data_IF_995539839313
#
_entry.id   IF_995539839313
#
_cell.length_a   1.000
_cell.length_b   1.000
_cell.length_c   1.000
_cell.angle_alpha   90.00
_cell.angle_beta   90.00
_cell.angle_gamma   90.00
#
_symmetry.space_group_name_H-M   'P 1'
#
loop_
_entity.id
_entity.type
_entity.pdbx_description
1 polymer ?
#
# COMPACT_ATOMS: atom_id res chain seq x y z
N UNK A 1 -0.08 -16.95 9.39
CA UNK A 1 -0.73 -18.29 9.80
C UNK A 1 -1.08 -19.35 8.42
N UNK A 2 -0.09 -20.32 8.84
CA UNK A 2 -0.07 -21.31 7.81
C UNK A 2 -1.60 -22.01 7.29
N UNK A 3 -1.70 -21.79 6.53
CA UNK A 3 -2.97 -22.37 5.62
C UNK A 3 -2.16 -24.12 4.84
N UNK A 4 -3.06 -25.34 6.34
CA UNK A 4 -2.82 -26.64 5.78
C UNK A 4 -3.92 -26.82 5.25
N UNK A 5 -3.30 -27.35 3.66
CA UNK A 5 -3.77 -27.40 2.42
C UNK A 5 -4.26 -29.46 2.92
N UNK A 6 -5.51 -29.27 2.92
CA UNK A 6 -6.35 -30.57 3.47
C UNK A 6 -6.53 -31.99 2.72
N UNK A 7 -5.15 -32.94 3.03
CA UNK A 7 -5.34 -34.24 2.10
C UNK A 7 -6.65 -34.93 2.33
N UNK A 8 -6.71 -35.57 1.03
CA UNK A 8 -8.55 -35.84 1.04
C UNK A 8 -8.67 -37.05 1.65
N UNK A 9 -9.54 -37.64 1.61
CA UNK A 9 -10.33 -38.85 3.25
C UNK A 9 -9.64 -39.95 2.49
N UNK A 10 -9.58 -40.52 1.41
CA UNK A 10 -8.69 -41.67 0.37
C UNK A 10 -7.21 -41.61 1.41
N UNK A 11 -6.44 -40.35 1.46
CA UNK A 11 -5.29 -40.61 1.51
C UNK A 11 -4.71 -40.07 3.04
N UNK A 12 -5.79 -39.52 3.82
CA UNK A 12 -5.61 -39.80 5.47
C UNK A 12 -6.62 -41.01 5.92
N UNK A 13 -7.26 -41.83 5.29
CA UNK A 13 -7.72 -43.37 5.70
C UNK A 13 -6.05 -44.16 5.09
N UNK A 14 -5.68 -44.06 4.05
CA UNK A 14 -4.23 -44.74 3.51
C UNK A 14 -3.19 -45.12 4.97
N UNK A 15 -3.11 -43.51 5.11
CA UNK A 15 -2.03 -43.44 5.77
C UNK A 15 -2.28 -44.01 7.22
N UNK A 16 -3.55 -43.66 7.70
CA UNK A 16 -3.87 -44.36 8.99
C UNK A 16 -3.61 -45.81 8.78
N UNK A 17 -4.49 -46.47 7.90
CA UNK A 17 -4.17 -48.11 8.03
C UNK A 17 -2.65 -48.36 7.65
N UNK A 18 -1.67 -47.48 6.94
CA UNK A 18 -0.41 -47.63 6.96
C UNK A 18 0.41 -47.69 8.29
N UNK A 19 0.23 -46.97 9.05
CA UNK A 19 0.54 -46.34 10.50
C UNK A 19 -0.35 -47.51 11.21
N UNK A 20 -1.32 -48.25 11.04
CA UNK A 20 -1.31 -49.15 12.27
C UNK A 20 -0.90 -50.48 11.87
N UNK A 21 -0.85 -50.89 10.38
CA UNK A 21 0.34 -51.92 10.13
C UNK A 21 1.39 -52.05 10.14
N UNK A 22 2.59 -50.85 10.01
CA UNK A 22 4.05 -50.28 10.06
C UNK A 22 4.57 -49.79 11.35
N UNK A 23 3.73 -49.13 11.88
CA UNK A 23 3.66 -48.35 13.30
C UNK A 23 4.21 -46.93 12.70
N UNK A 24 2.90 -45.90 13.42
CA UNK A 24 2.96 -44.42 12.56
C UNK A 24 4.28 -44.28 12.93
N UNK A 25 5.38 -44.20 14.24
CA UNK A 25 6.73 -43.95 14.37
C UNK A 25 7.71 -44.01 12.87
N UNK A 26 7.58 -45.74 12.78
CA UNK A 26 8.34 -46.29 11.56
C UNK A 26 8.18 -45.54 10.22
N UNK A 27 6.85 -45.57 10.02
CA UNK A 27 6.34 -45.04 8.96
C UNK A 27 7.02 -43.30 8.72
N UNK A 28 6.84 -42.51 9.55
CA UNK A 28 7.20 -40.85 9.65
C UNK A 28 8.98 -41.08 9.33
N UNK A 29 9.74 -41.62 10.44
CA UNK A 29 10.80 -41.99 10.49
C UNK A 29 11.70 -42.58 9.45
N UNK A 30 10.91 -43.57 8.43
CA UNK A 30 11.92 -43.91 7.41
C UNK A 30 11.43 -43.39 6.04
N UNK A 31 10.95 -42.17 5.82
CA UNK A 31 11.09 -41.56 4.49
C UNK A 31 11.95 -40.39 4.94
N UNK A 32 11.34 -39.68 5.86
CA UNK A 32 12.26 -38.62 6.15
C UNK A 32 13.73 -38.74 6.81
N UNK A 33 14.05 -40.22 7.54
CA UNK A 33 15.81 -40.56 7.23
C UNK A 33 16.33 -41.03 6.46
N UNK A 34 15.64 -41.84 6.00
CA UNK A 34 16.11 -43.04 4.46
C UNK A 34 16.13 -42.03 3.48
N UNK A 35 15.34 -41.42 2.78
CA UNK A 35 15.12 -40.57 1.48
C UNK A 35 16.05 -39.07 1.64
N UNK A 36 15.36 -38.39 2.45
CA UNK A 36 16.04 -36.88 2.67
C UNK A 36 17.50 -36.86 3.89
N UNK A 37 17.35 -37.70 4.58
CA UNK A 37 18.78 -37.44 5.54
C UNK A 37 19.79 -38.27 4.65
N UNK A 38 19.55 -39.53 3.94
CA UNK A 38 20.79 -40.31 3.53
C UNK A 38 20.61 -40.02 1.91
N UNK A 39 19.74 -40.29 0.84
CA UNK A 39 19.87 -40.40 -0.42
C UNK A 39 19.99 -39.02 -1.03
N UNK A 40 19.16 -38.16 -0.28
CA UNK A 40 19.26 -36.52 -0.75
C UNK A 40 20.85 -35.95 -0.31
N UNK A 41 21.04 -36.41 0.46
CA UNK A 41 22.26 -35.89 1.13
C UNK A 41 24.23 -36.13 0.69
N UNK A 42 23.85 -37.56 0.54
CA UNK A 42 24.94 -37.94 -0.56
C UNK A 42 25.62 -36.94 -1.35
N UNK A 43 26.91 -37.10 -1.51
CA UNK A 43 27.93 -36.54 -2.52
C UNK A 43 27.43 -37.04 -3.68
N UNK A 44 27.85 -36.67 -5.07
CA UNK A 44 28.03 -37.19 -6.29
C UNK A 44 27.35 -36.71 -6.87
N UNK A 45 25.58 -36.76 -6.80
CA UNK A 45 24.79 -35.92 -7.74
C UNK A 45 24.37 -34.43 -6.79
N UNK A 46 24.02 -33.24 -7.16
CA UNK A 46 23.75 -32.18 -6.89
C UNK A 46 21.74 -32.35 -7.08
N UNK A 47 21.26 -31.63 -6.22
CA UNK A 47 19.64 -31.38 -5.83
C UNK A 47 18.85 -31.28 -7.20
N UNK A 48 19.70 -30.53 -8.47
CA UNK A 48 18.91 -30.36 -9.92
C UNK A 48 19.06 -31.99 -10.46
N UNK A 49 20.33 -32.55 -10.32
CA UNK A 49 20.49 -33.64 -11.22
C UNK A 49 19.40 -34.82 -10.43
N UNK A 50 19.33 -34.86 -8.84
CA UNK A 50 18.44 -36.08 -8.18
C UNK A 50 16.96 -35.53 -8.91
N UNK A 51 16.56 -34.30 -8.83
CA UNK A 51 15.45 -33.91 -9.17
C UNK A 51 15.30 -34.24 -10.43
N UNK A 52 15.53 -33.93 -11.23
CA UNK A 52 15.65 -34.89 -13.00
C UNK A 52 15.29 -36.46 -12.96
N UNK A 53 16.24 -36.40 -12.18
CA UNK A 53 16.08 -38.67 -11.88
C UNK A 53 14.52 -38.66 -11.23
N UNK A 54 14.11 -38.04 -10.07
CA UNK A 54 12.98 -38.11 -9.30
C UNK A 54 11.71 -37.60 -10.29
N UNK A 55 11.67 -36.84 -11.17
CA UNK A 55 10.90 -36.21 -12.16
C UNK A 55 10.23 -37.35 -13.39
N UNK A 56 11.94 -38.32 -13.67
CA UNK A 56 11.78 -39.22 -14.87
C UNK A 56 10.93 -40.45 -13.97
N UNK A 57 11.54 -40.51 -12.87
CA UNK A 57 10.84 -41.96 -12.33
C UNK A 57 9.40 -41.87 -11.99
N UNK A 58 8.95 -40.64 -11.75
CA UNK A 58 7.73 -41.07 -10.77
C UNK A 58 7.02 -40.72 -12.30
N UNK A 59 7.22 -39.94 -13.41
CA UNK A 59 6.46 -40.23 -14.85
C UNK A 59 6.49 -41.16 -15.26
N UNK A 60 7.38 -42.56 -15.41
CA UNK A 60 7.36 -43.75 -15.08
C UNK A 60 6.62 -44.14 -14.56
N UNK A 61 6.42 -44.06 -13.31
CA UNK A 61 5.48 -44.75 -12.29
C UNK A 61 3.85 -44.05 -12.73
N UNK A 62 3.97 -43.19 -13.36
CA UNK A 62 2.39 -42.96 -13.62
C UNK A 62 2.41 -41.56 -12.25
N UNK A 63 3.02 -41.39 -11.23
CA UNK A 63 2.97 -41.36 -9.77
C UNK A 63 2.22 -39.79 -10.03
N UNK A 64 1.03 -39.03 -10.81
CA UNK A 64 0.85 -38.19 -10.96
C UNK A 64 0.92 -37.07 -10.06
N UNK A 65 0.47 -37.31 -8.93
CA UNK A 65 0.00 -36.65 -7.65
C UNK A 65 1.69 -36.18 -7.03
N UNK A 66 2.47 -36.89 -7.08
CA UNK A 66 3.81 -37.11 -6.19
C UNK A 66 4.57 -36.33 -7.66
N UNK A 67 4.40 -36.70 -9.12
CA UNK A 67 4.90 -35.78 -9.98
C UNK A 67 5.08 -34.48 -9.77
N UNK A 68 3.42 -33.65 -9.74
CA UNK A 68 3.18 -32.95 -9.00
C UNK A 68 4.25 -32.08 -7.51
N UNK A 69 4.13 -32.41 -6.86
CA UNK A 69 4.64 -32.24 -5.24
C UNK A 69 5.94 -31.80 -6.14
N UNK A 70 6.81 -32.97 -6.75
CA UNK A 70 8.00 -33.03 -6.80
C UNK A 70 8.74 -32.17 -8.55
N UNK A 71 7.71 -31.47 -8.73
CA UNK A 71 7.73 -30.81 -9.96
C UNK A 71 7.88 -29.30 -9.08
N UNK A 72 7.23 -28.56 -8.48
CA UNK A 72 7.27 -27.82 -7.24
C UNK A 72 8.59 -27.61 -7.06
N UNK A 73 8.98 -29.19 -5.93
CA UNK A 73 10.30 -29.42 -5.10
C UNK A 73 11.54 -29.25 -6.17
N UNK A 74 11.14 -29.48 -7.69
CA UNK A 74 12.73 -29.33 -8.12
C UNK A 74 13.25 -27.77 -8.82
N UNK A 75 12.06 -27.13 -9.17
CA UNK A 75 11.78 -25.51 -9.03
C UNK A 75 11.98 -24.99 -7.79
N UNK A 76 11.71 -25.42 -6.80
CA UNK A 76 12.65 -24.37 -5.12
C UNK A 76 14.60 -25.20 -5.44
N UNK A 77 14.81 -26.09 -5.73
CA UNK A 77 15.97 -26.65 -6.25
C UNK A 77 16.80 -26.23 -7.24
N UNK A 78 16.36 -25.21 -8.15
CA UNK A 78 17.07 -24.74 -9.20
C UNK A 78 16.77 -24.78 -10.42
N UNK A 79 15.89 -25.75 -10.91
CA UNK A 79 15.10 -26.51 -11.95
C UNK A 79 14.60 -25.25 -12.43
N UNK A 80 14.81 -25.04 -14.01
CA UNK A 80 14.20 -24.15 -14.86
C UNK A 80 12.81 -25.45 -15.87
N UNK A 81 11.85 -24.36 -16.04
CA UNK A 81 10.76 -24.85 -16.67
C UNK A 81 11.39 -25.73 -18.19
N UNK A 82 12.28 -25.37 -18.40
CA UNK A 82 12.79 -25.70 -19.79
C UNK A 82 13.30 -27.14 -19.29
N UNK A 83 14.42 -27.16 -18.59
CA UNK A 83 15.42 -28.38 -17.85
C UNK A 83 13.73 -29.39 -17.66
N UNK A 84 12.67 -28.88 -16.89
CA UNK A 84 11.72 -29.84 -16.18
C UNK A 84 11.03 -30.75 -17.68
N UNK A 85 10.58 -29.51 -18.84
CA UNK A 85 10.28 -30.09 -19.93
C UNK A 85 10.83 -31.09 -20.58
N UNK A 86 12.06 -30.86 -20.80
CA UNK A 86 13.08 -32.16 -21.80
C UNK A 86 13.10 -33.15 -20.52
N UNK A 87 13.03 -33.13 -19.61
CA UNK A 87 13.00 -34.32 -18.74
C UNK A 87 11.88 -35.09 -19.08
N UNK A 88 10.78 -34.30 -19.23
CA UNK A 88 9.82 -34.73 -19.56
C UNK A 88 9.53 -35.87 -21.06
N UNK A 89 10.34 -34.56 -22.05
CA UNK A 89 10.32 -35.18 -23.32
C UNK A 89 11.26 -36.22 -23.52
N UNK A 90 12.06 -36.01 -22.63
CA UNK A 90 12.93 -37.47 -22.54
C UNK A 90 12.21 -38.89 -22.54
N UNK A 91 11.59 -38.35 -21.21
CA UNK A 91 11.03 -39.75 -20.77
C UNK A 91 9.63 -40.10 -21.93
N UNK A 92 9.30 -39.24 -22.28
CA UNK A 92 8.19 -39.92 -23.61
C UNK A 92 8.63 -40.64 -24.15
N UNK A 93 9.89 -40.98 -24.84
CA UNK A 93 10.39 -41.78 -25.93
C UNK A 93 10.48 -43.21 -25.58
N UNK A 94 10.40 -42.77 -24.03
CA UNK A 94 10.86 -44.27 -23.32
C UNK A 94 9.54 -44.92 -22.76
N UNK A 95 8.51 -44.30 -22.60
CA UNK A 95 7.05 -44.42 -22.02
C UNK A 95 6.59 -44.26 -22.79
N UNK A 96 6.50 -43.73 -23.92
CA UNK A 96 5.22 -44.06 -25.15
C UNK A 96 4.60 -42.31 -25.03
N UNK A 97 3.82 -42.17 -26.04
CA UNK A 97 3.29 -40.62 -26.09
C UNK A 97 2.24 -40.65 -25.24
N UNK A 98 1.67 -41.31 -25.11
CA UNK A 98 0.60 -41.22 -23.72
C UNK A 98 0.77 -40.72 -22.50
N UNK A 99 2.18 -41.41 -21.96
CA UNK A 99 2.21 -40.88 -20.68
C UNK A 99 3.19 -39.65 -20.56
N UNK A 100 3.45 -39.32 -21.84
CA UNK A 100 4.32 -38.44 -21.73
C UNK A 100 3.68 -37.23 -22.05
N UNK A 101 2.62 -37.22 -22.69
CA UNK A 101 1.65 -35.87 -22.84
C UNK A 101 0.84 -36.02 -21.22
N UNK A 102 0.50 -37.08 -20.50
CA UNK A 102 0.10 -36.52 -19.08
C UNK A 102 1.20 -35.82 -18.21
N UNK A 103 2.03 -36.95 -18.20
CA UNK A 103 2.73 -35.97 -17.69
C UNK A 103 3.64 -34.75 -17.86
N UNK A 104 3.54 -34.27 -19.06
CA UNK A 104 3.48 -32.85 -19.31
C UNK A 104 1.90 -31.90 -18.85
N UNK A 105 1.20 -32.29 -18.98
CA UNK A 105 0.19 -31.68 -18.39
C UNK A 105 0.24 -31.66 -16.89
N UNK A 106 0.62 -32.30 -16.05
CA UNK A 106 0.50 -32.62 -15.11
C UNK A 106 1.93 -31.54 -13.97
N UNK A 107 3.08 -31.60 -15.30
CA UNK A 107 3.79 -30.60 -14.93
C UNK A 107 3.99 -29.52 -15.36
N UNK A 108 3.23 -29.29 -15.93
CA UNK A 108 3.23 -27.57 -16.72
C UNK A 108 1.64 -27.22 -15.77
N UNK A 109 1.01 -28.21 -15.21
CA UNK A 109 0.12 -27.03 -14.29
C UNK A 109 0.84 -27.18 -12.87
N UNK A 110 1.52 -27.69 -12.36
CA UNK A 110 2.49 -27.52 -11.63
C UNK A 110 3.65 -26.30 -11.49
N UNK A 111 4.01 -26.28 -12.66
CA UNK A 111 4.76 -25.41 -12.84
C UNK A 111 4.21 -23.84 -12.42
N UNK A 112 2.89 -23.98 -13.84
CA UNK A 112 2.25 -22.29 -13.03
C UNK A 112 1.34 -22.06 -11.77
N UNK A 113 0.88 -23.47 -11.23
CA UNK A 113 1.26 -23.14 -9.70
C UNK A 113 2.04 -22.40 -8.94
N UNK A 114 3.35 -22.79 -9.08
CA UNK A 114 4.49 -22.59 -8.38
C UNK A 114 4.54 -20.96 -8.80
N UNK A 115 4.61 -21.10 -10.06
CA UNK A 115 4.85 -19.17 -10.26
C UNK A 115 3.68 -18.58 -9.68
N UNK A 116 2.43 -18.52 -10.18
CA UNK A 116 1.58 -18.18 -9.34
C UNK A 116 1.62 -18.15 -7.73
N UNK A 117 1.96 -18.98 -7.04
CA UNK A 117 2.82 -18.48 -5.49
C UNK A 117 4.07 -18.16 -5.37
N UNK A 118 4.80 -18.40 -6.20
CA UNK A 118 5.64 -17.39 -6.15
C UNK A 118 5.60 -16.01 -6.28
N UNK A 119 4.54 -15.44 -7.40
CA UNK A 119 4.03 -14.47 -7.46
C UNK A 119 2.93 -13.33 -6.36
N UNK A 120 2.55 -14.69 -6.13
CA UNK A 120 1.66 -13.62 -4.89
C UNK A 120 2.54 -13.89 -3.43
N UNK A 121 3.50 -14.70 -3.26
CA UNK A 121 4.55 -14.46 -2.04
C UNK A 121 5.28 -13.41 -2.53
N UNK A 122 6.04 -13.12 -3.29
CA UNK A 122 6.60 -12.03 -3.54
C UNK A 122 6.33 -11.07 -3.49
N UNK A 123 4.57 -11.07 -4.03
CA UNK A 123 3.58 -9.74 -3.55
C UNK A 123 3.26 -9.63 -2.06
N UNK A 124 2.97 -10.80 -1.13
CA UNK A 124 2.91 -10.38 0.01
C UNK A 124 4.02 -9.99 0.67
N UNK A 125 5.09 -10.40 -0.36
CA UNK A 125 6.25 -9.76 0.84
C UNK A 125 7.05 -8.54 0.76
N UNK A 126 6.87 -8.29 -0.37
CA UNK A 126 6.62 -6.56 -1.17
C UNK A 126 5.46 -5.98 -0.65
N UNK A 127 4.19 -6.30 -0.30
CA UNK A 127 3.37 -5.54 0.56
C UNK A 127 3.77 -5.73 1.88
N UNK A 128 4.64 -6.58 2.53
CA UNK A 128 4.94 -6.29 3.97
C UNK A 128 6.14 -5.79 4.06
N UNK A 129 6.87 -5.49 2.69
CA UNK A 129 8.23 -4.41 3.21
C UNK A 129 7.80 -3.29 2.57
N UNK A 130 6.80 -3.52 1.40
CA UNK A 130 6.16 -1.98 1.17
C UNK A 130 4.94 -1.44 2.07
N UNK A 131 4.27 -1.81 3.19
CA UNK A 131 3.88 -2.02 4.32
C UNK A 131 4.78 -0.54 5.23
N UNK A 132 5.94 -0.10 5.07
CA UNK A 132 6.61 0.45 5.43
C UNK A 132 6.38 1.89 4.41
N UNK A 133 5.03 2.26 4.26
CA UNK A 133 4.51 3.81 4.11
C UNK A 133 4.72 4.16 5.03
N UNK A 134 6.33 4.93 5.07
CA UNK A 134 6.52 5.79 5.92
C UNK A 134 6.31 7.31 5.64
N UNK A 135 5.49 7.90 6.96
CA UNK A 135 5.14 9.27 6.94
C UNK A 135 3.91 9.35 5.61
N UNK A 136 2.44 9.39 6.38
CA UNK A 136 1.28 9.53 5.43
C UNK A 136 0.46 10.46 6.29
N UNK A 137 0.27 11.22 5.29
CA UNK A 137 -1.17 12.03 5.76
C UNK A 137 -2.26 11.49 5.77
N UNK A 138 -3.46 11.27 6.67
CA UNK A 138 -4.55 11.36 6.41
C UNK A 138 -5.44 12.66 5.94
N UNK A 139 -6.47 12.08 5.37
CA UNK A 139 -7.32 13.41 4.27
C UNK A 139 -8.41 12.87 4.42
N UNK A 140 -9.03 13.47 5.19
CA UNK A 140 -10.69 13.62 5.69
C UNK A 140 -11.23 15.18 5.73
N UNK A 141 -12.46 14.61 5.39
CA UNK A 141 -13.54 15.77 5.79
C UNK A 141 -14.76 15.11 6.34
N UNK A 142 -15.28 16.13 7.03
CA UNK A 142 -16.82 16.21 7.34
C UNK A 142 -17.85 17.11 7.51
N UNK A 143 -19.43 17.07 7.19
CA UNK A 143 -19.66 18.23 7.11
C UNK A 143 -20.38 18.37 8.57
N UNK A 144 -20.25 19.77 8.94
CA UNK A 144 -20.61 20.31 10.41
C UNK A 144 -21.88 20.47 10.04
N UNK A 145 -22.08 20.34 11.06
CA UNK A 145 -24.71 20.41 11.56
C UNK A 145 -24.29 22.13 11.56
N UNK A 146 -25.52 22.30 10.55
CA UNK A 146 -26.08 23.84 10.19
C UNK A 146 -25.45 24.81 11.99
N UNK A 147 -25.09 25.86 11.60
CA UNK A 147 -24.80 26.95 12.69
C UNK A 147 -23.59 26.53 13.84
N UNK A 148 -23.33 25.37 13.62
CA UNK A 148 -21.63 24.59 14.28
C UNK A 148 -20.78 25.59 13.87
N UNK A 149 -19.72 26.07 14.83
CA UNK A 149 -18.43 26.37 14.19
C UNK A 149 -17.45 25.36 15.78
N UNK A 150 -16.09 25.14 15.31
CA UNK A 150 -15.65 24.39 15.69
C UNK A 150 -13.89 25.47 16.07
N UNK A 151 -14.17 26.76 16.19
CA UNK A 151 -13.21 27.28 15.81
C UNK A 151 -13.19 28.26 16.99
N UNK A 152 -14.30 28.68 17.57
CA UNK A 152 -15.01 29.62 18.60
C UNK A 152 -14.46 28.82 19.94
N UNK A 153 -15.19 29.59 20.85
CA UNK A 153 -15.22 29.16 22.29
C UNK A 153 -16.67 28.56 22.82
N UNK A 154 -17.14 28.02 21.55
CA UNK A 154 -18.40 27.32 21.80
C UNK A 154 -18.48 25.70 22.55
N UNK A 155 -19.20 24.56 23.21
CA UNK A 155 -19.34 23.59 23.19
C UNK A 155 -18.61 22.90 22.45
N UNK A 156 -19.28 23.08 21.13
CA UNK A 156 -18.88 22.17 19.87
C UNK A 156 -17.08 22.52 19.72
N UNK A 157 -16.86 23.07 19.79
CA UNK A 157 -15.17 23.31 19.59
C UNK A 157 -14.46 23.07 20.67
N UNK A 158 -14.85 22.92 21.56
CA UNK A 158 -14.21 22.51 23.11
C UNK A 158 -13.92 20.19 22.65
N UNK A 159 -15.54 20.00 22.22
CA UNK A 159 -15.63 18.84 21.84
C UNK A 159 -14.74 18.69 20.97
N UNK A 160 -14.88 19.36 19.45
CA UNK A 160 -13.29 19.20 18.44
C UNK A 160 -12.16 19.04 19.01
N UNK A 161 -11.67 20.34 20.06
CA UNK A 161 -10.45 19.97 20.43
C UNK A 161 -9.86 18.83 21.16
N UNK A 162 -10.96 18.35 22.09
CA UNK A 162 -10.59 17.36 22.63
C UNK A 162 -10.54 15.88 21.96
N UNK A 163 -11.32 15.73 20.30
CA UNK A 163 -10.87 14.75 19.49
C UNK A 163 -9.47 15.25 18.93
N UNK A 164 -8.82 16.52 18.42
CA UNK A 164 -7.61 16.93 17.98
C UNK A 164 -6.86 16.16 19.32
N UNK A 165 -6.48 16.56 20.40
CA UNK A 165 -6.03 16.37 21.29
C UNK A 165 -5.51 14.67 21.74
N UNK A 166 -6.65 14.08 21.61
CA UNK A 166 -6.49 12.66 21.99
C UNK A 166 -6.32 11.73 20.55
N UNK A 167 -6.26 12.46 19.62
CA UNK A 167 -5.77 11.93 18.09
C UNK A 167 -4.59 11.85 18.26
N UNK A 168 -3.70 13.35 18.66
CA UNK A 168 -2.48 13.84 18.71
C UNK A 168 -1.77 12.76 19.50
N UNK A 169 -2.32 12.28 20.65
CA UNK A 169 -1.79 11.56 21.68
C UNK A 169 -1.94 9.94 21.36
N UNK A 170 -1.95 9.41 19.91
CA UNK A 170 -1.98 7.98 19.53
C UNK A 170 -0.45 7.72 19.27
N UNK A 171 -0.14 6.86 19.42
CA UNK A 171 0.94 6.32 18.81
C UNK A 171 1.39 6.22 17.37
N UNK A 172 2.46 7.09 17.21
CA UNK A 172 2.61 7.65 15.26
C UNK A 172 1.75 8.78 14.56
N UNK A 173 0.98 9.11 15.93
CA UNK A 173 0.40 10.32 15.48
C UNK A 173 1.31 11.68 15.63
N UNK A 174 1.66 12.25 14.45
CA UNK A 174 3.04 13.24 14.67
C UNK A 174 2.14 15.24 14.59
N UNK A 175 1.24 15.72 13.66
CA UNK A 175 0.61 16.81 13.47
C UNK A 175 -0.32 16.64 12.81
N UNK A 176 -1.99 17.42 13.02
CA UNK A 176 -3.10 17.81 12.90
C UNK A 176 -2.73 19.32 11.76
N UNK A 177 -3.16 19.22 11.06
CA UNK A 177 -4.02 20.94 10.40
C UNK A 177 -5.25 20.61 10.09
N UNK A 178 -6.11 21.41 11.03
CA UNK A 178 -7.58 21.62 10.35
C UNK A 178 -8.32 23.12 9.96
N UNK A 179 -9.22 22.91 9.31
CA UNK A 179 -9.79 24.17 8.97
C UNK A 179 -11.07 23.59 7.73
N UNK A 180 -12.24 25.31 7.91
CA UNK A 180 -12.81 25.14 7.28
C UNK A 180 -12.93 25.29 5.51
N UNK A 181 -13.38 24.69 4.65
CA UNK A 181 -13.59 25.10 3.38
C UNK A 181 -13.56 26.63 3.25
N UNK A 182 -13.38 27.54 2.81
CA UNK A 182 -13.54 29.11 2.69
C UNK A 182 -14.90 29.00 1.41
N UNK A 183 -14.89 28.42 0.72
CA UNK A 183 -15.75 28.17 -0.20
C UNK A 183 -17.05 27.44 0.15
N UNK A 184 -17.01 26.54 0.96
CA UNK A 184 -17.96 25.89 1.99
C UNK A 184 -17.91 25.95 3.09
N UNK A 185 -18.24 26.62 4.18
CA UNK A 185 -17.57 26.74 5.58
C UNK A 185 -18.71 25.46 6.46
N UNK A 186 -19.25 24.81 5.65
CA UNK A 186 -20.08 23.72 6.67
C UNK A 186 -19.00 22.17 6.54
N UNK A 187 -17.58 22.36 5.35
CA UNK A 187 -16.91 21.41 5.35
C UNK A 187 -15.84 21.69 5.54
N UNK A 188 -15.34 20.60 7.17
CA UNK A 188 -14.26 20.66 7.91
C UNK A 188 -13.11 19.93 7.59
N UNK A 189 -12.24 20.03 7.28
CA UNK A 189 -11.13 19.22 6.51
C UNK A 189 -10.54 19.33 7.87
N UNK A 190 -9.65 18.07 7.96
CA UNK A 190 -8.70 17.59 8.42
C UNK A 190 -7.48 16.16 8.03
N UNK A 191 -6.53 17.01 8.29
CA UNK A 191 -5.35 16.31 7.66
C UNK A 191 -3.95 16.17 9.15
N UNK A 192 -4.05 15.21 9.03
CA UNK A 192 -3.44 14.37 10.88
C UNK A 192 -2.08 13.51 9.68
N UNK A 193 -0.87 14.14 10.15
CA UNK A 193 0.28 13.22 9.36
C UNK A 193 0.80 11.89 10.87
N UNK A 194 0.73 10.79 10.11
CA UNK A 194 1.33 10.18 10.80
C UNK A 194 2.51 9.21 10.77
N UNK A 195 3.30 8.74 11.19
CA UNK A 195 4.41 8.23 10.78
C UNK A 195 4.59 6.85 10.37
N UNK A 196 3.19 6.19 10.24
CA UNK A 196 3.11 5.09 9.33
C UNK A 196 1.93 5.48 8.98
N UNK A 197 1.17 4.22 7.91
CA UNK A 197 0.00 3.78 7.75
C UNK A 197 -0.70 3.32 9.02
N UNK A 198 -0.12 2.05 9.43
CA UNK A 198 -0.15 1.18 10.14
C UNK A 198 -0.72 2.08 11.45
N UNK A 199 0.17 2.88 11.57
CA UNK A 199 -0.36 3.70 12.89
C UNK A 199 -1.92 4.05 13.03
N UNK A 200 -1.81 4.89 11.67
CA UNK A 200 -3.61 5.15 11.66
C UNK A 200 -4.42 4.45 11.62
N UNK A 201 -4.20 3.30 11.09
CA UNK A 201 -5.03 1.91 11.07
C UNK A 201 -5.50 1.36 12.54
N UNK A 202 -4.38 1.80 12.94
CA UNK A 202 -4.41 0.93 14.24
C UNK A 202 -5.25 1.82 15.45
N UNK A 203 -5.12 3.22 15.19
CA UNK A 203 -5.61 3.99 15.85
C UNK A 203 -7.91 3.57 16.04
N UNK A 204 -8.28 3.07 15.48
CA UNK A 204 -10.22 3.01 15.30
C UNK A 204 -10.07 1.76 16.32
N UNK A 205 -8.99 0.99 16.71
CA UNK A 205 -8.83 0.17 17.73
C UNK A 205 -8.29 0.06 19.05
N UNK A 206 -8.28 1.50 19.02
CA UNK A 206 -7.67 1.67 20.61
C UNK A 206 -9.27 2.10 21.05
N UNK A 207 -8.82 2.31 22.40
CA UNK A 207 -9.98 2.22 23.52
C UNK A 207 -10.83 3.67 23.08
N UNK A 208 -9.76 5.01 23.28
CA UNK A 208 -10.03 6.25 22.92
C UNK A 208 -10.93 6.28 21.51
N UNK A 209 -11.11 5.76 20.66
CA UNK A 209 -11.25 5.92 19.55
C UNK A 209 -12.68 6.20 19.14
N UNK A 210 -13.64 4.91 20.26
CA UNK A 210 -14.93 5.06 20.10
C UNK A 210 -15.26 6.41 20.65
N UNK A 211 -15.04 6.80 21.95
CA UNK A 211 -15.92 7.28 22.71
C UNK A 211 -15.85 8.73 21.86
N UNK A 212 -14.69 9.44 21.27
CA UNK A 212 -14.62 10.28 20.03
C UNK A 212 -15.00 10.29 19.18
N UNK A 213 -15.45 9.38 18.39
CA UNK A 213 -16.29 9.70 17.12
C UNK A 213 -17.59 9.60 17.94
N UNK A 214 -18.50 8.92 18.74
CA UNK A 214 -19.41 9.52 19.68
C UNK A 214 -19.88 10.80 19.73
N UNK A 215 -18.10 11.55 20.58
CA UNK A 215 -18.53 12.95 20.90
C UNK A 215 -18.71 13.54 19.23
N UNK A 216 -18.54 13.19 18.76
CA UNK A 216 -18.10 13.97 17.17
C UNK A 216 -20.20 14.21 16.54
N UNK A 217 -20.93 12.96 17.17
CA UNK A 217 -22.10 13.07 16.14
C UNK A 217 -23.08 14.00 16.32
N UNK A 218 -23.52 14.56 17.55
CA UNK A 218 -23.67 15.94 17.39
C UNK A 218 -24.06 17.33 16.90
N UNK A 219 -22.54 17.59 15.84
CA UNK A 219 -21.92 18.39 15.74
C UNK A 219 -21.39 18.52 14.10
N UNK A 220 -21.54 17.03 13.67
CA UNK A 220 -20.87 16.38 12.35
C UNK A 220 -22.02 15.60 11.55
N UNK A 221 -22.66 15.93 10.65
CA UNK A 221 -23.03 14.97 9.60
C UNK A 221 -21.69 13.98 9.01
N UNK A 222 -22.09 12.78 9.09
CA UNK A 222 -21.08 11.91 8.79
C UNK A 222 -21.12 11.29 7.52
N UNK A 223 -22.69 11.20 6.77
CA UNK A 223 -23.59 10.93 5.72
C UNK A 223 -22.29 11.25 4.55
N UNK A 224 -21.89 12.41 4.68
CA UNK A 224 -21.02 13.24 3.72
C UNK A 224 -19.99 13.48 4.47
N UNK A 225 -18.87 12.27 4.44
CA UNK A 225 -17.48 12.10 4.82
C UNK A 225 -16.73 11.39 4.28
N UNK A 226 -15.31 11.63 4.39
CA UNK A 226 -14.11 11.04 4.00
C UNK A 226 -13.27 10.78 4.82
N UNK A 227 -12.63 9.53 4.85
CA UNK A 227 -11.12 9.76 5.62
C UNK A 227 -10.32 8.53 4.63
N UNK A 228 -9.38 9.08 3.96
CA UNK A 228 -8.14 8.14 2.95
C UNK A 228 -6.98 9.03 3.22
N UNK A 229 -5.73 8.19 2.66
CA UNK A 229 -4.51 8.71 3.01
C UNK A 229 -3.93 9.21 1.91
N UNK A 230 -3.21 9.86 1.72
CA UNK A 230 -2.59 10.51 0.90
C UNK A 230 -0.61 10.61 1.45
N UNK A 231 0.28 9.88 0.27
CA UNK A 231 1.58 10.16 0.33
C UNK A 231 1.49 11.84 0.14
N UNK A 232 2.63 12.33 0.87
CA UNK A 232 3.25 13.78 0.40
C UNK A 232 4.53 14.15 0.21
N UNK A 233 4.92 15.17 -0.48
CA UNK A 233 6.44 15.66 -1.01
C UNK A 233 6.20 17.15 -1.16
N UNK A 234 7.00 18.08 -0.08
CA UNK A 234 7.93 17.62 0.95
C UNK A 234 6.70 16.69 2.09
N UNK A 235 7.50 16.20 2.86
CA UNK A 235 6.48 15.98 4.29
C UNK A 235 7.99 16.13 5.17
N UNK A 236 6.89 17.26 6.41
CA UNK A 236 5.50 17.26 6.68
C UNK A 236 5.19 18.98 5.65
N UNK A 237 3.87 18.85 5.00
CA UNK A 237 2.91 19.52 4.31
C UNK A 237 3.17 20.74 5.18
N UNK A 238 3.90 21.21 6.25
CA UNK A 238 3.86 22.51 6.98
C UNK A 238 4.00 23.80 6.22
N UNK A 239 4.53 24.13 5.55
CA UNK A 239 4.90 25.24 4.91
C UNK A 239 3.93 25.42 4.44
N UNK A 240 2.64 24.69 3.94
CA UNK A 240 1.82 25.15 3.04
C UNK A 240 -0.12 24.27 3.56
N UNK A 241 0.18 24.05 4.18
CA UNK A 241 -1.05 24.04 5.50
C UNK A 241 -0.84 24.00 6.77
N UNK A 242 0.07 25.14 7.35
CA UNK A 242 -0.02 25.53 8.76
C UNK A 242 -0.36 27.15 8.44
N UNK A 243 -1.23 28.10 8.99
CA UNK A 243 -1.78 29.21 8.43
C UNK A 243 -0.93 30.32 8.83
N UNK A 244 0.31 30.36 9.71
CA UNK A 244 1.16 30.84 9.86
C UNK A 244 2.55 31.12 8.48
N UNK A 245 2.37 30.69 7.89
CA UNK A 245 3.32 30.17 6.74
C UNK A 245 2.93 30.45 5.86
N UNK A 246 1.48 29.72 5.44
CA UNK A 246 0.58 30.04 4.22
C UNK A 246 -1.07 30.29 4.70
N UNK A 247 -1.38 31.62 5.03
CA UNK A 247 -2.66 31.75 5.41
C UNK A 247 -3.92 31.29 4.87
N UNK A 248 -3.64 30.84 3.16
CA UNK A 248 -4.77 30.00 2.95
C UNK A 248 -3.84 29.00 1.80
N UNK A 249 -4.80 27.81 1.72
CA UNK A 249 -3.81 27.29 1.03
C UNK A 249 -4.80 26.65 0.03
N UNK A 250 -4.87 26.81 -1.05
CA UNK A 250 -5.45 25.59 -2.03
C UNK A 250 -5.11 24.30 -2.45
N UNK A 251 -6.45 23.59 -2.23
CA UNK A 251 -6.17 22.11 -2.46
C UNK A 251 -6.90 21.69 -3.37
N UNK A 252 -5.79 21.23 -4.70
CA UNK A 252 -5.92 21.31 -5.68
C UNK A 252 -6.36 19.66 -6.23
N UNK A 253 -7.11 18.56 -5.97
CA UNK A 253 -7.53 17.19 -6.27
C UNK A 253 -7.70 17.16 -7.48
N UNK A 254 -6.97 15.89 -8.02
CA UNK A 254 -7.31 15.55 -9.65
C UNK A 254 -7.54 14.01 -9.41
N UNK A 255 -8.41 13.22 -10.05
CA UNK A 255 -8.99 11.86 -9.98
C UNK A 255 -8.94 11.15 -11.51
N UNK A 256 -8.63 10.34 -11.32
CA UNK A 256 -8.34 9.01 -12.64
C UNK A 256 -9.22 7.72 -11.85
N UNK A 257 -9.02 6.85 -12.99
CA UNK A 257 -9.56 5.81 -12.77
C UNK A 257 -9.04 5.32 -11.85
N UNK A 258 -9.70 4.07 -10.86
CA UNK A 258 -9.39 3.21 -9.63
C UNK A 258 -8.04 2.42 -10.38
N UNK A 259 -8.08 1.86 -11.27
CA UNK A 259 -6.60 1.13 -11.73
C UNK A 259 -5.90 2.05 -12.62
N UNK A 260 -5.63 3.08 -12.30
CA UNK A 260 -4.77 4.38 -13.03
C UNK A 260 -3.35 3.87 -12.84
N UNK A 261 -2.64 3.46 -13.85
CA UNK A 261 -1.36 2.54 -14.05
C UNK A 261 -0.17 3.77 -12.94
N UNK A 262 1.16 2.73 -12.20
CA UNK A 262 2.23 3.55 -11.93
C UNK A 262 3.04 4.75 -12.47
N UNK A 263 2.83 3.99 -14.14
CA UNK A 263 3.75 4.69 -14.57
C UNK A 263 3.28 6.32 -15.51
N UNK A 264 1.47 5.75 -15.25
CA UNK A 264 0.76 7.13 -15.57
C UNK A 264 0.48 8.00 -14.56
N UNK A 265 0.55 7.51 -13.54
CA UNK A 265 0.72 8.45 -11.80
C UNK A 265 2.19 9.09 -12.09
N UNK A 266 3.09 8.39 -12.59
CA UNK A 266 4.56 9.19 -12.50
C UNK A 266 4.52 10.49 -13.65
N UNK A 267 3.81 10.18 -15.08
CA UNK A 267 3.65 11.20 -15.70
C UNK A 267 2.53 12.34 -15.19
N UNK A 268 1.79 12.12 -14.27
CA UNK A 268 0.50 13.19 -14.57
C UNK A 268 1.19 13.80 -13.28
N UNK A 269 2.72 13.38 -12.03
CA UNK A 269 3.20 13.66 -11.47
C UNK A 269 4.16 15.07 -12.05
N UNK A 270 4.88 14.56 -13.23
CA UNK A 270 5.63 15.33 -13.70
C UNK A 270 5.13 16.66 -14.78
N UNK A 271 3.40 16.53 -14.86
CA UNK A 271 2.91 17.97 -15.34
C UNK A 271 2.82 18.67 -14.38
N UNK A 272 2.48 18.20 -12.97
CA UNK A 272 2.42 19.15 -11.88
C UNK A 272 3.51 19.68 -11.90
N UNK A 273 4.65 19.16 -11.79
CA UNK A 273 6.10 19.61 -11.57
C UNK A 273 6.53 21.04 -12.46
N UNK A 274 6.11 20.40 -13.52
CA UNK A 274 6.41 21.14 -14.80
C UNK A 274 5.71 22.64 -14.65
N UNK A 275 4.04 22.50 -14.09
CA UNK A 275 3.25 23.53 -14.33
C UNK A 275 3.67 24.24 -12.81
N UNK A 276 4.16 23.72 -11.66
CA UNK A 276 4.95 24.15 -10.92
C UNK A 276 5.80 25.02 -11.06
N UNK A 277 6.88 24.70 -12.15
CA UNK A 277 8.36 25.44 -12.43
C UNK A 277 7.78 26.43 -13.60
N UNK A 278 6.99 25.81 -14.45
CA UNK A 278 6.53 26.75 -15.52
C UNK A 278 5.41 28.34 -14.93
N UNK A 279 4.99 28.03 -13.85
CA UNK A 279 3.76 29.07 -13.68
C UNK A 279 3.31 29.57 -11.98
N UNK A 280 3.54 28.65 -11.40
CA UNK A 280 3.69 28.66 -9.58
C UNK A 280 5.21 29.33 -9.12
N UNK A 281 5.81 29.13 -9.92
CA UNK A 281 7.19 29.98 -9.35
C UNK A 281 7.65 31.19 -10.13
N UNK A 282 6.46 31.84 -10.71
CA UNK A 282 7.08 33.18 -11.39
C UNK A 282 6.23 33.88 -10.48
N UNK A 283 5.35 33.42 -9.77
CA UNK A 283 4.30 34.45 -8.80
C UNK A 283 5.64 34.73 -7.68
N UNK A 284 5.01 35.69 -7.35
CA UNK A 284 5.99 36.26 -5.81
C UNK A 284 5.39 36.25 -4.49
N UNK A 285 3.87 35.70 -4.76
CA UNK A 285 3.40 35.70 -3.76
C UNK A 285 3.05 33.70 -3.65
N UNK A 286 3.64 33.25 -4.33
CA UNK A 286 3.56 31.67 -4.05
C UNK A 286 4.02 31.64 -3.31
N UNK A 287 4.06 30.01 -2.06
CA UNK A 287 5.10 30.23 -0.69
C UNK A 287 4.84 28.41 -0.69
N UNK A 288 4.90 27.75 -1.64
CA UNK A 288 5.21 26.32 -1.56
C UNK A 288 4.43 25.26 -1.73
N UNK A 289 4.68 24.10 -2.52
CA UNK A 289 3.47 23.17 -2.56
C UNK A 289 3.99 22.05 -2.07
N UNK A 290 3.18 21.20 -1.44
CA UNK A 290 2.98 19.45 -1.19
C UNK A 290 1.63 18.88 -1.97
N UNK A 291 2.70 17.37 -2.29
CA UNK A 291 1.65 16.85 -3.33
C UNK A 291 1.79 15.68 -3.31
N UNK A 292 0.97 14.25 -3.87
CA UNK A 292 1.18 13.33 -3.46
C UNK A 292 -0.43 12.18 -3.91
N UNK A 293 0.45 11.13 -3.79
CA UNK A 293 -0.98 10.25 -4.34
C UNK A 293 -1.50 9.76 -3.26
N UNK A 294 -2.85 9.52 -3.21
CA UNK A 294 -3.81 8.89 -2.93
C UNK A 294 -2.86 7.03 -2.43
N UNK A 295 -2.99 6.48 -1.10
CA UNK A 295 -2.90 5.42 -0.80
C UNK A 295 -4.15 4.36 -1.43
N UNK A 296 -4.86 4.87 -1.11
CA UNK A 296 -6.28 3.67 -1.67
C UNK A 296 -6.55 4.50 -3.51
N UNK A 297 -7.06 3.48 -3.54
CA UNK A 297 -7.43 3.40 -5.56
C UNK A 297 -8.68 3.51 -5.28
N UNK A 298 -9.36 3.83 -4.27
CA UNK A 298 -11.10 4.01 -3.69
C UNK A 298 -11.79 5.35 -3.48
N UNK A 299 -10.70 6.64 -3.53
CA UNK A 299 -11.36 7.63 -3.60
C UNK A 299 -13.00 8.15 -3.98
N UNK A 300 -13.53 8.73 -3.28
CA UNK A 300 -14.87 9.15 -3.51
C UNK A 300 -14.53 10.56 -4.86
N UNK A 301 -14.74 10.90 -5.47
CA UNK A 301 -14.85 11.88 -6.44
C UNK A 301 -15.73 12.86 -6.09
N UNK A 302 -15.09 13.58 -5.90
CA UNK A 302 -16.24 15.10 -5.30
C UNK A 302 -17.25 15.29 -6.42
N UNK A 303 -18.34 14.92 -5.74
CA UNK A 303 -19.75 16.07 -6.76
C UNK A 303 -19.83 14.78 -7.72
N UNK A 304 -19.45 13.25 -7.95
CA UNK A 304 -19.98 12.71 -8.48
C UNK A 304 -20.26 11.17 -7.97
N UNK A 305 -21.69 11.02 -7.51
CA UNK A 305 -22.31 10.45 -6.50
C UNK A 305 -21.70 9.06 -6.84
N UNK A 306 -21.28 7.76 -5.67
CA UNK A 306 -21.38 6.80 -6.21
C UNK A 306 -19.91 6.56 -6.87
N UNK A 307 -19.11 7.50 -7.69
CA UNK A 307 -18.30 7.02 -8.55
C UNK A 307 -16.47 7.05 -7.30
N UNK A 308 -15.57 6.37 -7.95
CA UNK A 308 -14.72 6.53 -6.36
C UNK A 308 -13.46 6.13 -7.88
N UNK A 309 -11.98 6.78 -7.32
CA UNK A 309 -10.73 6.62 -8.14
C UNK A 309 -9.70 6.91 -7.51
N UNK A 310 -8.79 7.03 -7.95
CA UNK A 310 -7.28 7.16 -7.49
C UNK A 310 -6.96 8.69 -7.49
N UNK A 311 -6.37 9.38 -6.25
CA UNK A 311 -6.48 10.94 -6.36
C UNK A 311 -5.22 11.11 -6.61
N UNK A 312 -4.93 12.21 -7.01
CA UNK A 312 -3.61 13.22 -6.63
C UNK A 312 -3.63 14.46 -6.16
N UNK A 313 -3.76 14.86 -4.94
CA UNK A 313 -3.80 15.74 -4.42
C UNK A 313 -2.41 16.61 -4.18
N UNK A 314 -2.53 17.72 -4.39
CA UNK A 314 -2.26 19.05 -4.22
C UNK A 314 -1.72 19.88 -3.44
N UNK A 315 -1.25 20.66 -2.10
CA UNK A 315 -1.73 21.64 -1.39
C UNK A 315 -0.53 22.62 -1.44
N UNK A 316 -0.84 24.17 -2.52
CA UNK A 316 -0.39 24.91 -2.55
C UNK A 316 -0.83 26.30 -1.80
N UNK A 317 0.71 26.99 -0.97
CA UNK A 317 0.26 27.95 -0.30
C UNK A 317 0.54 29.78 -0.90
N UNK A 318 -0.93 29.97 -0.08
CA UNK A 318 -0.99 31.87 -1.04
C UNK A 318 -1.24 32.41 0.50
N UNK A 319 -0.50 34.08 0.50
CA UNK A 319 -1.08 34.53 1.20
C UNK A 319 -2.59 34.93 1.45
N UNK A 320 -3.43 34.87 0.62
CA UNK A 320 -4.81 35.16 0.46
C UNK A 320 -5.60 34.40 -0.45
N UNK A 321 -6.73 34.07 -0.51
CA UNK A 321 -7.72 33.81 -2.25
C UNK A 321 -7.28 34.83 -2.69
N UNK A 322 -7.67 36.25 -2.65
CA UNK A 322 -7.30 36.96 -3.32
C UNK A 322 -5.81 36.89 -4.54
N UNK A 323 -5.07 36.77 -3.83
CA UNK A 323 -3.60 36.44 -4.32
C UNK A 323 -3.57 35.04 -5.37
N UNK A 324 -3.93 34.56 -4.92
CA UNK A 324 -4.23 32.83 -5.84
C UNK A 324 -4.84 33.39 -6.98
N UNK A 325 -6.11 33.88 -6.95
CA UNK A 325 -7.33 34.35 -7.84
C UNK A 325 -6.29 35.69 -8.97
N UNK A 326 -5.68 36.82 -8.61
CA UNK A 326 -4.94 37.16 -9.19
C UNK A 326 -3.92 36.60 -10.00
N UNK A 327 -3.19 35.31 -9.21
CA UNK A 327 -1.85 34.83 -9.67
C UNK A 327 -2.84 33.43 -11.18
N UNK A 328 -4.35 33.45 -10.95
CA UNK A 328 -5.13 33.09 -12.28
C UNK A 328 -5.40 33.36 -13.45
N UNK A 329 -5.08 35.04 -13.62
CA UNK A 329 -5.64 36.02 -14.37
C UNK A 329 -4.36 36.48 -14.98
N UNK A 330 -3.15 35.64 -14.21
CA UNK A 330 -1.52 35.89 -15.63
C UNK A 330 -1.70 34.77 -16.47
N UNK A 331 -0.79 35.70 -17.42
CA UNK A 331 -0.16 34.91 -18.87
C UNK A 331 0.49 33.32 -18.41
N UNK A 332 1.15 33.31 -17.33
CA UNK A 332 1.94 31.56 -16.72
C UNK A 332 0.76 31.03 -16.67
N UNK A 333 -0.07 31.35 -15.87
CA UNK A 333 -1.10 30.33 -15.45
C UNK A 333 -2.17 29.99 -16.99
N UNK A 334 -2.29 31.30 -17.46
CA UNK A 334 -3.19 30.51 -18.79
C UNK A 334 -2.97 29.84 -19.91
N UNK A 335 -1.46 30.10 -19.82
CA UNK A 335 -1.07 29.08 -21.13
C UNK A 335 -0.58 27.75 -20.34
N UNK A 336 0.04 27.76 -19.39
CA UNK A 336 0.21 26.73 -18.75
C UNK A 336 -0.84 25.64 -17.89
N UNK A 337 -1.87 26.20 -17.68
CA UNK A 337 -3.03 25.43 -17.13
C UNK A 337 -3.66 24.03 -17.59
N UNK A 338 -2.99 23.97 -19.08
CA UNK A 338 -3.63 23.06 -19.86
C UNK A 338 -2.44 21.66 -19.20
N UNK A 339 -1.68 21.92 -19.08
CA UNK A 339 -0.48 20.30 -18.14
C UNK A 339 -1.29 19.88 -16.95
N UNK A 340 -2.04 20.48 -16.43
CA UNK A 340 -2.96 19.80 -15.20
C UNK A 340 -4.60 19.60 -15.65
N UNK A 341 -4.63 20.27 -17.10
CA UNK A 341 -6.57 19.78 -17.28
C UNK A 341 -6.41 18.74 -18.60
N UNK A 342 -5.28 18.82 -18.95
CA UNK A 342 -5.05 18.07 -20.43
C UNK A 342 -3.90 16.79 -19.72
N UNK A 343 -4.19 15.91 -18.88
CA UNK A 343 -3.35 14.80 -17.81
C UNK A 343 -4.11 13.88 -18.38
N UNK A 344 -3.72 12.27 -19.09
CA UNK A 344 -3.89 11.55 -19.94
C UNK A 344 -5.25 10.82 -18.34
N UNK A 345 -6.36 10.66 -18.96
CA UNK A 345 -7.27 9.66 -18.10
C UNK A 345 -7.65 10.52 -16.61
N UNK A 346 -7.55 11.67 -16.93
CA UNK A 346 -8.57 12.64 -15.62
C UNK A 346 -9.52 12.81 -15.82
N UNK A 347 -10.65 12.02 -14.86
CA UNK A 347 -11.87 11.77 -14.73
C UNK A 347 -12.10 13.45 -13.99
N UNK A 348 -11.59 14.07 -13.00
CA UNK A 348 -12.09 15.39 -12.34
C UNK A 348 -11.26 15.82 -11.87
N UNK A 349 -10.85 17.46 -11.89
CA UNK A 349 -10.09 18.18 -11.13
C UNK A 349 -11.33 19.14 -10.51
N UNK A 350 -11.08 19.40 -9.22
CA UNK A 350 -10.89 20.18 -8.28
C UNK A 350 -10.50 20.91 -7.38
N UNK A 351 -10.69 22.33 -7.24
CA UNK A 351 -10.08 23.31 -6.36
C UNK A 351 -10.79 23.66 -5.14
N UNK A 352 -10.47 24.04 -4.20
CA UNK A 352 -10.84 24.64 -3.48
C UNK A 352 -9.76 25.21 -2.12
N UNK A 353 -10.45 26.28 -1.34
CA UNK A 353 -9.53 27.20 -0.43
C UNK A 353 -9.77 26.49 1.02
N UNK A 354 -8.54 26.15 2.11
CA UNK A 354 -8.67 26.28 2.94
C UNK A 354 -7.74 27.08 4.06
N UNK A 355 -7.87 27.41 5.32
CA UNK A 355 -7.19 28.29 6.17
C UNK A 355 -6.81 27.14 7.56
N UNK A 356 -5.51 26.46 7.62
CA UNK A 356 -6.03 25.85 8.68
C UNK A 356 -4.83 25.74 9.92
N UNK A 357 -5.68 25.67 10.76
CA UNK A 357 -4.81 26.04 12.36
C UNK A 357 -3.81 24.35 12.64
N UNK A 358 -2.97 24.26 12.69
CA UNK A 358 -2.29 23.48 13.38
C UNK A 358 -1.65 23.09 14.55
N UNK A 359 -1.81 21.66 15.01
CA UNK A 359 -1.14 21.85 16.68
C UNK A 359 -0.52 20.15 16.44
N UNK A 360 0.90 20.24 17.21
CA UNK A 360 1.71 18.80 17.19
C UNK A 360 1.46 18.12 18.32
N UNK A 361 1.86 16.85 18.12
CA UNK A 361 1.56 15.81 18.98
C UNK A 361 2.92 15.90 19.95
N UNK A 362 2.51 15.67 21.56
CA UNK A 362 3.73 16.09 22.48
C UNK A 362 4.78 15.51 22.44
N UNK A 363 6.06 15.92 22.89
CA UNK A 363 7.63 15.63 22.13
C UNK A 363 7.94 15.14 20.77
N UNK A 364 6.96 15.84 19.89
CA UNK A 364 7.67 15.69 18.51
C UNK A 364 9.18 16.02 17.45
N UNK A 365 9.15 16.85 18.22
CA UNK A 365 11.07 17.38 18.01
C UNK A 365 11.48 16.66 18.34
N UNK A 366 11.26 16.30 19.98
CA UNK A 366 12.30 14.74 20.44
C UNK A 366 12.70 13.76 20.02
N UNK A 367 11.38 13.53 19.68
CA UNK A 367 11.32 11.93 18.87
C UNK A 367 11.86 12.28 17.42
N UNK A 368 12.03 13.23 16.66
CA UNK A 368 12.77 13.81 15.07
C UNK A 368 14.01 13.65 15.39
N UNK A 369 14.81 14.52 16.31
CA UNK A 369 16.25 14.39 16.79
C UNK A 369 16.38 12.72 17.16
N UNK A 370 16.08 12.46 17.69
CA UNK A 370 16.59 10.87 18.43
C UNK A 370 16.42 9.62 17.01
N UNK A 371 15.75 9.99 16.21
CA UNK A 371 15.81 9.44 15.23
C UNK A 371 16.91 8.98 13.67
N UNK A 372 17.28 11.19 13.95
CA UNK A 372 18.24 11.36 13.36
C UNK A 372 19.46 11.10 13.57
N UNK A 373 19.45 10.68 15.22
CA UNK A 373 20.70 10.28 15.71
C UNK A 373 21.05 8.64 15.13
N UNK A 374 19.98 8.17 15.31
CA UNK A 374 19.86 6.80 15.24
C UNK A 374 20.17 5.94 13.84
N UNK A 375 19.78 7.47 12.66
CA UNK A 375 20.28 7.07 11.43
C UNK A 375 21.64 7.56 10.64
N UNK A 376 22.29 8.24 11.93
CA UNK A 376 23.83 8.28 11.60
C UNK A 376 24.45 7.71 12.16
N UNK A 377 24.34 6.95 13.22
CA UNK A 377 25.40 5.71 13.70
C UNK A 377 25.09 4.16 12.70
N UNK A 378 24.20 4.27 12.04
CA UNK A 378 24.33 3.07 11.22
C UNK A 378 25.23 3.36 9.56
N UNK A 379 26.00 4.55 9.68
CA UNK A 379 26.83 4.70 8.65
C UNK A 379 28.05 4.82 8.70
N UNK A 380 28.47 4.69 10.25
CA UNK A 380 29.84 5.05 11.19
C UNK A 380 30.64 3.47 11.09
N UNK A 381 29.90 2.69 10.54
CA UNK A 381 30.76 1.13 11.22
C UNK A 381 31.26 0.40 9.98
N UNK A 382 32.16 0.84 8.81
CA UNK A 382 32.22 0.57 7.60
C UNK A 382 33.77 0.99 7.42
N UNK A 383 34.73 1.40 8.32
CA UNK A 383 36.34 1.77 7.45
C UNK A 383 37.11 1.38 9.36
N UNK A 384 37.40 0.69 9.65
CA UNK A 384 38.80 0.06 10.37
C UNK A 384 39.72 -0.92 9.38
#
# INVERSE_FOLDING_TARGET
>A
MSQNQEFSEGFKKGLKVRGEVLGEEYVSKAVAKYAWGNVWTRPGLDRKQRSLLTLAFLTAQKAWPELTLHTKGAMRNGLTEIEIREAVLQSMIYLGAPVGLEAMRVTEKAINEFKAQGGAFLLKTLLKMASKIHNVTEFSYVTLNEGVNVFDESAAAKTYQNVLETALKQPGARRVYTGVEVENPSTLWLFLDWETLEDHENYPKTADHGPIFESLKPIVDFSKSINKHVTLTPFPPEDVLNKDCSPVTEVLLAFFPSDYDVAARATATRRLEEFTGVALKTSRDWRGISYGWSVENDVPIRGEEGKTGSMMAAFIGWPSVEAHQKFRETDDFKENIGLLRGIPGLVKLAAFHVSCVSKEAEGLSERDAEKAHEHSHDHGSGCC
#
